data_IF_298889720063
#
_entry.id   IF_298889720063
#
_cell.length_a   1.000
_cell.length_b   1.000
_cell.length_c   1.000
_cell.angle_alpha   90.00
_cell.angle_beta   90.00
_cell.angle_gamma   90.00
#
_symmetry.space_group_name_H-M   'P 1'
#
loop_
_entity.id
_entity.type
_entity.pdbx_description
1 polymer ?
#
# COMPACT_ATOMS: atom_id res chain seq x y z
N UNK A 1 14.40 6.21 9.34
CA UNK A 1 13.55 5.90 8.68
C UNK A 1 12.71 6.41 8.08
N UNK A 2 12.61 6.92 6.55
CA UNK A 2 11.50 7.82 6.32
C UNK A 2 10.69 7.23 4.81
N UNK A 3 9.49 7.41 5.87
CA UNK A 3 8.18 6.46 4.42
C UNK A 3 7.83 7.69 3.96
N UNK A 4 7.77 7.78 1.90
CA UNK A 4 6.90 8.78 1.51
C UNK A 4 5.30 7.63 1.71
N UNK A 5 4.22 8.91 2.39
CA UNK A 5 3.04 8.83 2.15
C UNK A 5 1.72 9.20 2.06
N UNK A 6 1.09 8.73 0.81
CA UNK A 6 0.39 9.06 -0.51
C UNK A 6 -1.03 9.54 0.03
N UNK A 7 -2.04 10.05 0.35
CA UNK A 7 -3.25 10.08 1.13
C UNK A 7 -4.10 11.44 0.21
N UNK A 8 -5.47 11.11 0.58
CA UNK A 8 -6.48 12.56 -0.22
C UNK A 8 -6.63 13.07 1.83
N UNK A 9 -7.25 12.76 2.28
CA UNK A 9 -7.58 12.91 3.68
C UNK A 9 -6.78 12.94 4.65
N UNK A 10 -6.12 13.79 5.08
CA UNK A 10 -5.09 14.11 6.23
C UNK A 10 -6.17 13.13 7.46
N UNK A 11 -7.65 13.71 7.53
CA UNK A 11 -8.48 12.98 8.69
C UNK A 11 -7.92 11.56 9.49
N UNK A 12 -8.07 11.02 8.02
CA UNK A 12 -7.55 9.51 7.88
C UNK A 12 -6.26 9.23 8.22
N UNK A 13 -5.72 9.90 8.50
CA UNK A 13 -4.28 9.67 8.28
C UNK A 13 -3.93 8.88 9.84
N UNK A 14 -4.69 9.30 11.00
CA UNK A 14 -3.89 8.51 12.47
C UNK A 14 -3.89 7.05 12.30
N UNK A 15 -4.69 6.67 12.22
CA UNK A 15 -4.62 4.75 12.37
C UNK A 15 -3.10 4.62 11.28
N UNK A 16 -2.39 5.28 10.20
CA UNK A 16 -1.41 4.95 9.73
C UNK A 16 -0.30 5.67 10.22
N UNK A 17 -0.32 6.82 10.70
CA UNK A 17 0.57 7.66 11.77
C UNK A 17 1.49 6.76 12.83
N UNK A 18 -0.21 5.91 13.19
CA UNK A 18 0.40 5.56 14.34
C UNK A 18 1.13 3.87 14.20
N UNK A 19 0.86 3.25 13.46
CA UNK A 19 1.46 2.16 12.84
C UNK A 19 2.79 2.61 12.31
N UNK A 20 3.06 3.68 11.41
CA UNK A 20 4.56 4.09 11.11
C UNK A 20 5.27 4.30 12.22
N UNK A 21 4.55 5.24 13.44
CA UNK A 21 5.23 5.36 14.63
C UNK A 21 5.92 4.00 15.23
N UNK A 22 5.13 3.13 15.44
CA UNK A 22 5.15 2.02 16.49
C UNK A 22 6.38 0.93 15.57
N UNK A 23 6.24 1.42 14.33
CA UNK A 23 7.92 0.67 13.53
C UNK A 23 8.78 1.61 12.95
N UNK A 24 9.03 2.73 13.97
CA UNK A 24 10.29 3.29 14.11
C UNK A 24 10.23 4.59 12.45
N UNK A 25 8.88 3.96 11.84
CA UNK A 25 9.05 4.73 10.56
C UNK A 25 8.57 6.41 10.51
N UNK A 26 9.74 7.46 10.19
CA UNK A 26 9.09 8.65 10.00
C UNK A 26 8.26 9.12 8.52
N UNK A 27 6.77 9.78 8.89
CA UNK A 27 5.87 10.13 7.86
C UNK A 27 6.92 11.10 6.94
N UNK A 28 6.70 10.76 5.68
CA UNK A 28 6.39 11.91 4.45
C UNK A 28 5.39 12.30 3.69
N UNK A 29 4.56 13.07 4.18
CA UNK A 29 3.13 13.62 3.74
C UNK A 29 3.61 13.80 2.15
N UNK A 30 2.48 13.03 1.09
CA UNK A 30 2.83 13.34 -0.17
C UNK A 30 3.38 13.47 -0.89
N UNK A 31 4.63 12.99 -0.96
CA UNK A 31 6.11 13.30 -1.45
C UNK A 31 5.91 13.87 -3.08
N UNK A 32 6.67 14.98 -3.43
CA UNK A 32 6.39 14.95 -5.15
C UNK A 32 7.47 14.05 -5.81
N UNK A 33 8.21 13.43 -5.09
CA UNK A 33 9.52 12.26 -5.59
C UNK A 33 9.93 11.19 -4.38
N UNK A 34 10.41 10.04 -5.06
CA UNK A 34 10.95 9.62 -4.09
C UNK A 34 12.49 9.72 -3.29
N UNK A 35 13.03 10.51 -3.35
CA UNK A 35 14.39 11.11 -3.40
C UNK A 35 14.44 11.38 -1.65
N UNK A 36 15.81 10.64 -0.86
CA UNK A 36 15.55 10.75 0.37
C UNK A 36 14.23 10.08 1.03
N UNK A 37 13.70 8.75 0.02
CA UNK A 37 12.42 7.96 1.22
C UNK A 37 13.83 6.84 1.23
N UNK A 38 13.29 6.04 2.41
CA UNK A 38 13.83 4.58 2.17
C UNK A 38 12.53 3.50 2.07
N UNK A 39 11.22 4.12 1.63
CA UNK A 39 10.10 3.70 1.44
C UNK A 39 9.02 4.24 0.89
N UNK A 40 7.94 3.69 0.14
CA UNK A 40 6.77 4.43 0.08
C UNK A 40 5.59 3.81 0.19
N UNK A 41 4.10 3.86 1.21
CA UNK A 41 3.15 3.51 1.64
C UNK A 41 2.17 3.95 0.75
N UNK A 42 1.61 3.74 -0.10
CA UNK A 42 0.11 3.75 -0.56
C UNK A 42 -1.18 3.34 0.53
N UNK A 43 -1.51 4.57 0.81
CA UNK A 43 -3.08 4.39 1.58
C UNK A 43 -4.03 4.16 0.47
N UNK A 44 -5.62 3.72 1.83
CA UNK A 44 -6.77 3.70 0.83
C UNK A 44 -7.13 4.98 0.07
N UNK A 45 -8.41 5.25 -0.32
CA UNK A 45 -9.14 6.15 -0.68
C UNK A 45 -10.16 5.50 -1.60
N UNK A 46 -10.67 6.94 -2.30
CA UNK A 46 -11.24 6.97 -3.50
C UNK A 46 -10.80 5.84 -4.44
N UNK A 47 -12.12 5.15 -5.30
CA UNK A 47 -12.27 5.00 -6.43
C UNK A 47 -10.51 4.94 -7.38
N UNK A 48 -9.70 4.16 -8.06
CA UNK A 48 -9.19 4.21 -9.11
C UNK A 48 -9.66 4.60 -10.56
N UNK A 49 -8.70 5.60 -11.01
CA UNK A 49 -10.07 6.20 -12.65
C UNK A 49 -9.93 5.17 -13.87
N UNK A 50 -11.16 4.50 -14.01
CA UNK A 50 -11.36 3.22 -14.80
C UNK A 50 -10.56 3.54 -16.44
N UNK A 51 -10.94 4.79 -16.37
CA UNK A 51 -9.95 5.05 -18.23
C UNK A 51 -8.18 4.65 -17.61
N UNK A 52 -7.62 4.20 -16.42
CA UNK A 52 -6.29 4.17 -16.38
C UNK A 52 -6.25 2.92 -16.90
N UNK A 53 -7.44 2.37 -16.86
CA UNK A 53 -7.11 0.39 -17.32
C UNK A 53 -7.88 0.28 -18.66
N UNK A 54 -8.43 0.91 -19.41
CA UNK A 54 -9.51 1.08 -20.51
C UNK A 54 -10.43 0.79 -20.62
N UNK A 55 -11.41 1.26 -19.43
CA UNK A 55 -12.79 0.83 -19.18
C UNK A 55 -13.89 2.14 -18.81
N UNK A 56 -14.86 2.34 -18.96
CA UNK A 56 -15.61 3.03 -18.55
C UNK A 56 -16.42 2.92 -17.44
N UNK A 57 -16.81 4.01 -16.26
CA UNK A 57 -16.73 3.86 -14.83
C UNK A 57 -18.81 3.83 -15.07
N UNK A 58 -18.41 2.38 -14.26
CA UNK A 58 -20.07 1.90 -13.92
C UNK A 58 -20.53 2.47 -12.79
N UNK A 59 -22.11 2.82 -13.13
CA UNK A 59 -22.63 3.31 -12.33
C UNK A 59 -22.48 3.41 -11.03
N UNK A 60 -22.23 2.10 -10.24
CA UNK A 60 -21.88 2.31 -8.84
C UNK A 60 -20.68 2.95 -8.75
N UNK A 61 -19.69 2.27 -9.02
CA UNK A 61 -18.24 3.08 -9.44
C UNK A 61 -18.30 4.97 -8.22
N UNK A 62 -17.40 5.11 -7.05
CA UNK A 62 -17.55 6.50 -7.04
C UNK A 62 -16.42 6.87 -7.48
N UNK A 63 -16.57 8.66 -7.64
CA UNK A 63 -15.40 9.23 -8.42
C UNK A 63 -14.37 9.17 -8.16
N UNK A 64 -13.37 9.23 -8.96
CA UNK A 64 -11.54 8.94 -8.95
C UNK A 64 -11.25 10.41 -8.42
N UNK A 65 -9.92 10.13 -7.77
CA UNK A 65 -8.94 11.26 -7.69
C UNK A 65 -8.23 11.21 -8.34
N UNK A 66 -8.39 11.37 -10.14
CA UNK A 66 -7.52 11.15 -11.07
C UNK A 66 -5.72 12.24 -10.81
N UNK A 67 -6.02 13.44 -10.03
CA UNK A 67 -4.53 13.97 -9.79
C UNK A 67 -3.84 13.12 -8.52
N UNK A 68 -4.41 12.25 -7.58
CA UNK A 68 -3.62 11.34 -6.79
C UNK A 68 -3.08 9.69 -7.70
N UNK A 69 -4.41 9.78 -8.13
CA UNK A 69 -3.88 8.30 -9.48
C UNK A 69 -2.68 8.60 -10.30
N UNK A 70 -2.76 9.60 -10.57
CA UNK A 70 -1.38 10.20 -11.53
C UNK A 70 0.25 10.27 -10.84
N UNK A 71 -0.14 10.48 -9.48
CA UNK A 71 1.07 11.16 -8.53
C UNK A 71 1.12 9.78 -8.26
N UNK A 72 0.40 8.97 -7.86
CA UNK A 72 0.65 7.61 -7.15
C UNK A 72 1.49 6.99 -7.84
N UNK A 73 0.68 6.72 -8.88
CA UNK A 73 1.44 5.42 -10.55
C UNK A 73 2.83 6.34 -10.86
N UNK A 74 3.33 7.45 -10.72
CA UNK A 74 4.46 8.32 -10.66
C UNK A 74 5.42 7.68 -9.99
N UNK A 75 5.01 7.56 -8.97
CA UNK A 75 5.76 7.55 -7.33
C UNK A 75 5.55 5.64 -6.99
N UNK A 76 4.97 5.16 -7.80
CA UNK A 76 5.46 3.94 -7.84
C UNK A 76 5.88 3.04 -8.55
N UNK A 77 6.16 3.80 -9.95
CA UNK A 77 6.91 3.18 -11.03
C UNK A 77 8.37 3.70 -10.66
N UNK A 78 8.44 5.05 -10.05
CA UNK A 78 9.94 5.19 -9.60
C UNK A 78 10.25 3.88 -8.31
N UNK A 79 9.57 3.81 -7.83
CA UNK A 79 10.11 2.75 -6.83
C UNK A 79 10.46 1.76 -6.60
N UNK A 80 9.71 0.65 -7.87
CA UNK A 80 10.29 0.03 -8.69
C UNK A 80 11.41 0.27 -9.26
N UNK A 81 11.52 0.52 -9.97
CA UNK A 81 13.10 1.56 -10.86
C UNK A 81 14.01 1.15 -9.83
N UNK A 82 14.26 2.06 -9.08
CA UNK A 82 15.02 2.36 -7.35
C UNK A 82 14.94 0.78 -6.85
N UNK A 83 13.97 0.18 -6.86
CA UNK A 83 13.81 -0.77 -5.61
C UNK A 83 13.27 -0.28 -4.38
N UNK A 84 12.89 0.27 -4.70
CA UNK A 84 12.66 1.32 -2.88
C UNK A 84 11.18 -0.10 -2.55
N UNK A 85 11.49 -0.30 -0.98
CA UNK A 85 10.13 -1.07 -0.47
C UNK A 85 9.21 -0.17 -0.43
N UNK A 86 7.90 -1.06 -0.82
CA UNK A 86 6.32 -0.71 -1.18
C UNK A 86 5.16 -1.11 -0.71
N UNK A 87 5.03 -0.68 0.56
CA UNK A 87 3.70 -1.08 1.03
C UNK A 87 2.49 -0.64 0.46
N UNK A 88 1.50 -1.53 -0.15
CA UNK A 88 0.32 -0.78 -0.84
C UNK A 88 -0.75 -1.20 0.01
N UNK A 89 -1.82 -0.65 0.43
CA UNK A 89 -2.95 -0.66 1.14
C UNK A 89 -4.07 0.14 0.73
N UNK A 90 -5.57 -1.30 0.54
CA UNK A 90 -7.20 -1.00 -0.42
C UNK A 90 -6.46 -0.48 -1.64
N UNK A 91 -6.99 0.80 -1.44
CA UNK A 91 -6.92 1.18 -2.78
C UNK A 91 -5.63 1.36 -3.79
N UNK A 92 -4.28 1.14 -2.68
CA UNK A 92 -3.27 1.11 -2.85
C UNK A 92 -3.11 -0.14 -3.70
N UNK A 93 -3.52 -1.24 -3.23
CA UNK A 93 -3.24 -2.39 -3.79
C UNK A 93 -3.91 -2.55 -5.33
N UNK A 94 -5.16 -1.99 -5.19
CA UNK A 94 -5.73 -1.79 -6.77
C UNK A 94 -5.01 -0.65 -7.57
N UNK A 95 -4.49 0.31 -7.09
CA UNK A 95 -3.60 1.41 -8.31
C UNK A 95 -1.87 0.39 -8.67
N UNK A 96 -2.09 -0.33 -7.54
CA UNK A 96 -0.38 -1.31 -8.09
C UNK A 96 -0.61 -2.02 -9.41
N UNK A 97 -2.21 -3.01 -9.11
CA UNK A 97 -2.55 -3.93 -9.81
C UNK A 97 -2.65 -3.40 -11.35
N UNK A 98 -3.42 -1.64 -11.56
CA UNK A 98 -3.52 -1.43 -12.53
C UNK A 98 -2.50 -0.57 -13.01
N UNK A 99 -1.15 -0.09 -12.21
CA UNK A 99 0.33 0.27 -12.79
C UNK A 99 1.01 -0.64 -13.48
N UNK A 100 1.08 -2.13 -13.01
CA UNK A 100 1.56 -3.04 -13.56
C UNK A 100 0.57 -3.59 -14.58
N UNK A 101 -0.53 -3.27 -15.57
CA UNK A 101 -1.28 -3.42 -16.46
C UNK A 101 -2.72 -4.29 -16.11
N UNK A 102 -3.00 -4.39 -14.59
CA UNK A 102 -4.09 -5.50 -14.60
C UNK A 102 -5.70 -4.28 -14.98
N UNK A 103 -6.63 -4.81 -14.17
CA UNK A 103 -7.79 -3.91 -14.44
C UNK A 103 -8.36 -4.77 -13.17
N UNK A 104 -9.35 -3.98 -13.13
CA UNK A 104 -10.51 -3.81 -11.24
C UNK A 104 -11.58 -4.27 -11.88
N UNK A 105 -12.75 -5.03 -10.54
CA UNK A 105 -13.82 -5.22 -10.50
C UNK A 105 -14.41 -3.77 -9.90
N UNK A 106 -15.05 -3.09 -10.53
CA UNK A 106 -15.27 -1.71 -10.66
C UNK A 106 -15.98 -1.27 -9.03
N UNK A 107 -17.04 -2.49 -8.99
CA UNK A 107 -18.30 -2.83 -8.01
C UNK A 107 -18.21 -4.47 -7.51
N UNK A 108 -18.49 -4.88 -6.40
CA UNK A 108 -18.13 -6.27 -5.99
C UNK A 108 -19.42 -6.88 -5.84
N UNK A 109 -19.98 -7.91 -6.58
CA UNK A 109 -21.45 -8.19 -5.98
C UNK A 109 -21.74 -8.89 -5.30
N UNK A 110 -20.50 -9.02 -4.16
CA UNK A 110 -20.24 -9.49 -2.54
C UNK A 110 -20.46 -8.31 -1.71
N UNK A 111 -20.58 -7.14 -2.50
CA UNK A 111 -19.99 -6.07 -1.37
C UNK A 111 -20.56 -6.16 0.13
N UNK A 112 -21.17 -6.75 0.58
CA UNK A 112 -21.93 -6.34 2.03
C UNK A 112 -20.59 -7.62 2.87
N UNK A 113 -19.77 -8.12 2.21
CA UNK A 113 -19.05 -8.82 2.67
C UNK A 113 -17.68 -8.28 3.26
N UNK A 114 -17.10 -7.28 2.06
CA UNK A 114 -16.42 -6.21 1.87
C UNK A 114 -16.22 -5.33 2.64
N UNK A 115 -17.66 -4.55 2.78
CA UNK A 115 -17.88 -3.31 2.94
C UNK A 115 -18.24 -3.37 4.18
N UNK A 116 -17.88 -3.50 5.55
CA UNK A 116 -18.52 -2.89 6.53
C UNK A 116 -18.01 -1.23 7.17
N UNK A 117 -19.08 -0.96 7.71
CA UNK A 117 -19.05 0.74 8.37
C UNK A 117 -18.19 0.46 9.01
N UNK A 118 -17.37 1.02 9.62
CA UNK A 118 -16.18 1.85 10.03
C UNK A 118 -17.13 2.47 11.91
N UNK A 119 -18.50 2.52 11.58
CA UNK A 119 -19.44 3.08 12.76
C UNK A 119 -20.05 1.57 13.19
N UNK A 120 -19.91 0.89 13.01
CA UNK A 120 -20.38 -0.62 13.96
C UNK A 120 -19.43 -1.16 14.63
N UNK A 121 -17.84 -0.31 14.86
CA UNK A 121 -17.05 -0.68 15.38
C UNK A 121 -16.95 0.09 16.66
N UNK A 122 -17.10 -0.47 17.81
CA UNK A 122 -16.84 0.43 19.01
C UNK A 122 -15.57 0.73 18.82
N UNK A 123 -15.19 2.06 19.43
CA UNK A 123 -13.90 3.10 19.45
C UNK A 123 -12.75 2.22 19.71
N UNK A 124 -11.81 1.76 18.86
CA UNK A 124 -10.60 0.94 19.05
C UNK A 124 -11.10 -0.27 18.70
N UNK A 125 -12.20 -0.92 18.18
CA UNK A 125 -12.24 -2.06 18.12
C UNK A 125 -12.72 -2.70 16.45
N UNK A 126 -11.73 -2.55 15.67
CA UNK A 126 -11.82 -3.20 14.42
C UNK A 126 -11.95 -4.49 14.06
N UNK A 127 -13.27 -4.82 13.95
CA UNK A 127 -13.60 -6.29 13.89
C UNK A 127 -13.19 -7.17 12.60
N UNK A 128 -13.06 -8.25 12.68
CA UNK A 128 -12.86 -9.05 11.61
C UNK A 128 -14.21 -9.10 10.68
N UNK A 129 -14.00 -8.78 9.24
CA UNK A 129 -15.03 -8.63 8.42
C UNK A 129 -15.29 -9.90 7.87
N UNK A 130 -14.47 -10.90 7.38
CA UNK A 130 -14.26 -12.16 6.90
C UNK A 130 -12.98 -12.79 6.87
N UNK A 131 -12.45 -13.90 6.24
CA UNK A 131 -11.44 -14.57 6.15
C UNK A 131 -10.67 -14.40 5.01
N UNK A 132 -9.61 -14.56 4.81
CA UNK A 132 -8.69 -14.85 3.64
C UNK A 132 -8.02 -16.21 4.31
N UNK A 133 -7.37 -16.62 2.93
CA UNK A 133 -6.26 -17.47 2.58
C UNK A 133 -4.94 -16.56 2.33
N UNK A 134 -3.91 -16.97 3.09
CA UNK A 134 -2.61 -16.55 2.68
C UNK A 134 -1.98 -18.03 2.04
N UNK A 135 -1.23 -17.42 0.57
CA UNK A 135 -0.59 -18.61 -0.09
C UNK A 135 0.47 -18.77 0.45
N UNK A 136 0.71 -20.21 0.53
CA UNK A 136 1.98 -21.12 0.91
C UNK A 136 3.57 -20.24 -0.35
N UNK A 137 4.72 -20.22 0.20
CA UNK A 137 5.65 -19.69 -0.44
C UNK A 137 5.75 -18.21 -0.81
N UNK A 138 4.82 -17.24 -0.91
CA UNK A 138 4.77 -16.36 -0.49
C UNK A 138 5.47 -14.93 0.76
N UNK A 139 5.83 -14.00 0.03
CA UNK A 139 6.36 -13.50 0.76
C UNK A 139 5.74 -12.72 2.15
N UNK A 140 4.59 -12.49 1.94
CA UNK A 140 3.10 -12.69 2.87
C UNK A 140 3.13 -13.45 3.88
N UNK A 141 2.95 -15.01 3.46
CA UNK A 141 3.24 -16.04 4.21
C UNK A 141 4.43 -15.80 5.15
N UNK A 142 5.42 -15.78 4.50
CA UNK A 142 6.96 -15.80 5.45
C UNK A 142 6.56 -14.60 6.70
N UNK A 143 5.87 -13.33 6.31
CA UNK A 143 5.20 -12.32 7.07
C UNK A 143 4.35 -12.86 8.59
N UNK A 144 3.59 -12.59 8.05
CA UNK A 144 2.32 -13.30 9.06
C UNK A 144 1.41 -14.78 9.13
N UNK A 145 2.44 -15.69 8.33
CA UNK A 145 2.10 -17.24 8.41
C UNK A 145 1.26 -17.69 6.78
N UNK A 146 1.85 -18.45 6.69
CA UNK A 146 0.64 -19.49 5.42
C UNK A 146 -0.91 -19.57 5.91
N UNK A 147 -2.06 -19.98 5.38
CA UNK A 147 -3.23 -20.17 5.69
C UNK A 147 -4.42 -19.29 6.03
N UNK A 148 -5.15 -19.25 6.77
CA UNK A 148 -6.34 -18.87 7.42
C UNK A 148 -5.99 -17.46 8.50
N UNK A 149 -6.15 -16.05 7.75
CA UNK A 149 -6.42 -15.05 8.99
C UNK A 149 -7.70 -14.39 8.56
N UNK A 150 -8.17 -13.79 9.80
CA UNK A 150 -9.44 -12.28 9.94
C UNK A 150 -9.01 -11.26 9.56
N UNK A 151 -9.20 -10.67 9.05
CA UNK A 151 -9.21 -9.10 8.63
C UNK A 151 -10.48 -8.42 8.46
N UNK A 152 -10.29 -7.03 8.51
CA UNK A 152 -11.09 -6.32 8.35
C UNK A 152 -11.21 -5.84 6.91
N UNK A 153 -12.36 -4.92 6.50
CA UNK A 153 -12.31 -4.35 5.25
C UNK A 153 -13.49 -3.63 5.11
N UNK A 154 -13.39 -2.77 4.31
CA UNK A 154 -13.85 -1.46 3.47
C UNK A 154 -14.03 -1.01 2.28
N UNK A 155 -14.22 -1.94 1.46
CA UNK A 155 -14.23 -2.06 -0.03
C UNK A 155 -14.96 -2.35 -0.73
N UNK A 156 -15.51 -1.60 -2.33
CA UNK A 156 -16.25 -2.52 -3.30
C UNK A 156 -15.80 -2.54 -4.00
N UNK A 157 -14.18 -2.26 -4.48
CA UNK A 157 -13.81 -2.66 -5.65
C UNK A 157 -12.51 -3.36 -5.29
N UNK A 158 -12.06 -4.31 -6.15
CA UNK A 158 -11.31 -5.39 -6.59
C UNK A 158 -10.04 -5.66 -7.46
N UNK A 159 -8.85 -6.29 -7.60
CA UNK A 159 -8.30 -6.48 -8.63
C UNK A 159 -9.00 -7.72 -9.27
N UNK A 160 -8.97 -7.46 -10.88
CA UNK A 160 -9.55 -8.71 -11.69
C UNK A 160 -8.85 -9.14 -12.26
N UNK A 161 -8.56 -8.66 -13.79
CA UNK A 161 -7.28 -9.68 -14.18
C UNK A 161 -5.66 -9.01 -13.29
N UNK A 162 -4.60 -9.91 -13.37
CA UNK A 162 -3.44 -9.53 -12.72
C UNK A 162 -2.69 -8.40 -13.50
N UNK A 163 -2.10 -7.93 -13.07
CA UNK A 163 -0.99 -7.47 -14.03
C UNK A 163 0.43 -7.55 -13.68
N UNK A 164 1.06 -7.43 -15.22
CA UNK A 164 1.90 -8.44 -14.91
C UNK A 164 3.52 -8.49 -13.72
N UNK A 165 3.82 -9.74 -13.96
CA UNK A 165 4.67 -10.02 -12.99
C UNK A 165 4.33 -9.99 -11.23
N UNK A 166 2.93 -9.79 -11.42
CA UNK A 166 2.45 -9.67 -9.98
C UNK A 166 1.96 -11.26 -9.46
N UNK A 167 2.13 -11.78 -8.49
CA UNK A 167 1.61 -12.95 -7.43
C UNK A 167 0.45 -12.25 -7.16
N UNK A 168 -0.45 -13.22 -6.61
CA UNK A 168 -1.58 -13.40 -5.70
C UNK A 168 -1.00 -14.09 -4.25
N UNK A 169 -0.89 -12.94 -3.14
CA UNK A 169 -0.30 -13.73 -2.11
C UNK A 169 -1.57 -14.01 -1.00
N UNK A 170 -2.64 -13.30 -1.00
CA UNK A 170 -4.48 -13.61 -0.44
C UNK A 170 -5.49 -13.74 -1.38
N UNK A 171 -6.31 -14.70 -1.04
CA UNK A 171 -7.25 -14.69 -1.46
C UNK A 171 -8.49 -14.89 -0.06
N UNK A 172 -9.72 -13.97 -0.67
CA UNK A 172 -10.73 -14.34 0.33
C UNK A 172 -11.89 -15.57 -0.22
N UNK A 173 -12.22 -16.33 0.65
CA UNK A 173 -13.55 -16.97 0.46
C UNK A 173 -14.54 -17.36 -0.66
N UNK A 174 -14.87 -16.33 -1.27
CA UNK A 174 -15.41 -15.64 -2.61
C UNK A 174 -14.20 -15.74 -3.58
N UNK A 175 -13.24 -15.61 -3.25
CA UNK A 175 -12.14 -15.60 -4.55
C UNK A 175 -11.79 -14.24 -4.83
N UNK A 176 -11.58 -13.14 -4.44
CA UNK A 176 -11.46 -12.05 -3.85
C UNK A 176 -10.54 -11.75 -3.77
N UNK A 177 -9.02 -11.49 -4.96
CA UNK A 177 -7.74 -10.84 -4.51
C UNK A 177 -7.54 -10.20 -3.22
N UNK A 178 -6.99 -10.34 -2.09
CA UNK A 178 -7.00 -9.88 -0.79
C UNK A 178 -5.81 -9.51 -0.91
N UNK A 179 -4.38 -10.29 -1.47
CA UNK A 179 -3.04 -9.62 -1.57
C UNK A 179 -2.44 -9.84 -3.03
N UNK A 180 -1.26 -9.27 -3.05
CA UNK A 180 -0.44 -9.10 -4.35
C UNK A 180 0.55 -8.87 -3.95
N UNK A 181 1.95 -9.35 -4.77
CA UNK A 181 3.64 -8.96 -3.85
C UNK A 181 3.98 -9.19 -5.82
N UNK A 182 5.18 -8.24 -5.88
CA UNK A 182 5.93 -8.62 -6.97
C UNK A 182 7.23 -9.50 -6.63
N UNK A 183 7.66 -10.47 -6.89
CA UNK A 183 8.35 -11.11 -5.95
C UNK A 183 10.04 -11.01 -6.52
N UNK A 184 9.65 -9.74 -8.05
CA UNK A 184 11.46 -9.50 -8.63
C UNK A 184 11.89 -8.57 -7.97
N UNK A 185 10.96 -8.13 -6.57
CA UNK A 185 11.07 -6.47 -5.61
C UNK A 185 11.66 -7.18 -4.54
N UNK A 186 12.64 -6.28 -4.12
CA UNK A 186 13.04 -7.00 -2.58
C UNK A 186 12.11 -7.02 -1.78
N UNK A 187 11.16 -5.71 -1.51
CA UNK A 187 9.84 -5.35 -1.06
C UNK A 187 8.18 -4.97 -1.66
N UNK A 188 7.50 -5.48 -2.02
CA UNK A 188 6.32 -4.57 -2.90
C UNK A 188 5.76 -5.45 -2.82
N UNK A 189 4.61 -5.35 -1.67
CA UNK A 189 4.01 -5.83 -1.02
C UNK A 189 2.66 -5.41 -1.11
N UNK A 190 1.43 -5.91 -1.50
CA UNK A 190 -0.14 -4.92 -1.68
C UNK A 190 -1.09 -6.07 -1.02
N UNK A 191 -1.85 -5.16 -0.16
CA UNK A 191 -3.00 -5.89 0.74
C UNK A 191 -4.33 -5.46 0.62
N UNK A 192 -5.32 -5.82 0.77
CA UNK A 192 -6.68 -5.03 0.17
C UNK A 192 -7.37 -4.61 1.51
N UNK A 193 -7.15 -5.38 2.74
CA UNK A 193 -7.54 -5.19 4.00
C UNK A 193 -6.82 -3.42 4.60
N UNK A 194 -7.14 -3.31 5.65
CA UNK A 194 -6.83 -2.50 6.42
C UNK A 194 -5.82 -2.74 7.94
N UNK A 195 -4.79 -3.11 7.81
CA UNK A 195 -3.43 -3.47 8.76
C UNK A 195 -3.43 -2.19 9.56
N UNK A 196 -3.50 -0.86 9.03
CA UNK A 196 -3.70 -0.08 9.94
C UNK A 196 -4.17 0.32 11.08
N UNK A 197 -5.61 0.02 10.81
CA UNK A 197 -6.46 -0.10 12.25
C UNK A 197 -6.41 -1.37 13.33
N UNK A 198 -5.51 -2.01 13.11
CA UNK A 198 -5.62 -3.43 13.49
C UNK A 198 -3.98 -3.69 14.54
N UNK A 199 -3.83 -3.03 14.19
CA UNK A 199 -1.98 -3.60 14.83
C UNK A 199 -2.09 -3.80 16.28
N UNK A 200 -3.12 -2.63 16.91
CA UNK A 200 -3.13 -3.09 18.38
C UNK A 200 -3.95 -4.15 19.08
N UNK A 201 -4.62 -5.17 17.84
CA UNK A 201 -5.12 -6.45 18.03
C UNK A 201 -4.78 -7.44 17.50
N UNK A 202 -4.03 -7.17 16.31
CA UNK A 202 -3.79 -8.41 15.60
C UNK A 202 -2.03 -8.44 15.09
N UNK A 203 -1.64 -9.46 15.61
CA UNK A 203 -0.14 -9.54 15.83
C UNK A 203 0.14 -9.94 13.98
N UNK A 204 -0.30 -10.35 13.06
CA UNK A 204 -0.27 -10.10 11.93
C UNK A 204 -0.29 -9.11 11.27
N UNK A 205 -0.99 -8.03 11.74
CA UNK A 205 -1.00 -7.08 11.31
C UNK A 205 0.43 -5.91 11.50
N UNK A 206 0.87 -5.81 12.47
CA UNK A 206 1.97 -5.48 13.13
C UNK A 206 3.33 -6.18 12.63
N UNK A 207 3.01 -7.53 12.27
CA UNK A 207 4.19 -8.07 11.43
C UNK A 207 4.35 -7.26 10.26
N UNK A 208 3.37 -6.97 9.70
CA UNK A 208 3.88 -6.46 8.16
C UNK A 208 4.44 -5.47 8.36
N UNK A 209 3.55 -4.23 9.15
CA UNK A 209 4.72 -3.17 9.16
C UNK A 209 6.04 -2.93 9.76
N UNK A 210 6.27 -4.10 10.65
CA UNK A 210 7.54 -4.27 11.23
C UNK A 210 8.59 -4.82 9.94
N UNK A 211 7.68 -5.86 8.98
CA UNK A 211 8.25 -6.15 7.75
C UNK A 211 8.71 -5.45 6.46
N UNK A 212 7.95 -4.59 6.62
CA UNK A 212 8.90 -2.96 5.75
C UNK A 212 9.56 -2.36 6.60
N UNK A 213 9.02 -2.00 7.38
CA UNK A 213 10.52 -1.25 8.48
C UNK A 213 11.51 -2.06 8.30
N UNK A 214 11.70 -3.28 8.46
CA UNK A 214 12.99 -3.88 7.80
C UNK A 214 13.98 -3.70 6.76
N UNK A 215 12.91 -4.15 5.42
CA UNK A 215 13.36 -3.72 4.27
C UNK A 215 13.70 -2.30 4.00
N UNK A 216 12.50 -1.00 4.50
CA UNK A 216 13.27 -0.01 4.61
C UNK A 216 14.49 0.22 5.19
N UNK A 217 14.92 -0.52 6.26
CA UNK A 217 16.24 -0.34 6.64
C UNK A 217 18.00 -1.18 5.85
N UNK A 218 17.20 -2.28 5.28
CA UNK A 218 18.19 -3.03 4.40
C UNK A 218 18.53 -1.84 2.96
N UNK A 219 17.55 -1.12 2.80
CA UNK A 219 17.35 -0.21 1.41
C UNK A 219 18.44 0.82 1.75
N UNK A 220 18.01 1.25 2.99
CA UNK A 220 19.03 2.66 3.47
C UNK A 220 20.25 2.50 3.40
N UNK A 221 20.84 1.11 3.81
CA UNK A 221 22.09 0.76 4.32
C UNK A 221 23.42 0.81 3.10
N UNK A 222 22.05 0.05 1.96
CA UNK A 222 22.45 -0.48 0.44
C UNK A 222 22.92 0.88 -0.22
N UNK A 223 23.37 0.44 -1.21
CA UNK A 223 24.14 1.39 -2.32
C UNK A 223 22.97 2.46 -3.33
N UNK A 224 21.94 1.87 -3.21
CA UNK A 224 20.37 2.99 -3.23
C UNK A 224 20.61 4.33 -2.66
N UNK A 225 20.30 3.39 -1.02
CA UNK A 225 19.99 4.31 -0.24
C UNK A 225 20.95 5.68 0.22
N UNK A 226 21.90 5.36 0.07
CA UNK A 226 23.70 6.23 0.02
C UNK A 226 23.79 7.48 -1.21
N UNK A 227 22.45 6.99 -2.13
CA UNK A 227 22.92 8.02 -3.72
C UNK A 227 22.14 8.93 -3.24
N UNK A 228 21.15 8.62 -2.88
CA UNK A 228 20.08 9.60 -2.46
C UNK A 228 20.04 10.35 -1.29
N UNK A 229 20.57 10.34 -0.37
CA UNK A 229 21.65 10.86 0.89
C UNK A 229 22.61 12.05 0.63
N UNK A 230 23.62 11.40 -1.07
CA UNK A 230 24.57 12.31 -1.03
C UNK A 230 24.53 13.73 -1.78
N UNK A 231 23.22 13.73 -2.53
CA UNK A 231 22.76 14.64 -3.43
C UNK A 231 21.75 16.18 -2.66
N UNK A 232 21.44 15.64 -1.35
CA UNK A 232 20.72 16.55 -1.12
C UNK A 232 21.66 17.54 0.37
N UNK A 233 22.80 17.11 0.73
CA UNK A 233 23.66 17.48 1.85
C UNK A 233 24.70 18.13 1.41
N UNK A 234 24.58 18.62 -0.39
CA UNK A 234 26.09 19.69 -0.65
C UNK A 234 25.45 20.96 -0.28
N UNK A 235 26.20 21.88 1.25
CA UNK A 235 26.41 23.29 1.52
C UNK A 235 26.39 23.50 -0.08
N UNK A 236 25.70 24.86 0.21
CA UNK A 236 25.59 25.90 -1.55
C UNK A 236 27.14 26.71 -0.85
N UNK A 237 28.27 26.16 -1.72
CA UNK A 237 29.45 27.50 -1.71
C UNK A 237 28.90 28.76 -1.67
N UNK A 238 29.88 29.66 -0.88
CA UNK A 238 29.39 31.03 -0.88
C UNK A 238 30.18 31.31 -2.26
N UNK A 239 29.45 32.36 -3.11
CA UNK A 239 29.75 33.09 -4.08
C UNK A 239 30.19 34.29 -3.22
N UNK A 240 31.99 33.68 -3.78
CA UNK A 240 33.19 34.80 -3.34
C UNK A 240 32.83 36.02 -4.60
N UNK A 241 32.75 37.04 -4.06
CA UNK A 241 32.20 38.01 -5.05
C UNK A 241 33.22 38.87 -5.22
N UNK A 242 33.99 39.05 -6.54
CA UNK A 242 34.88 40.15 -6.74
C UNK A 242 34.86 41.33 -7.54
#
# INVERSE_FOLDING_TARGET
MRAGVTFKNADRLGPYERALREAGIEMVRNPASIDSLDGLLLTGGSDVDPARYGERRVPDAGEPDRARDEMEARLLTQAGQAQLPVLAICRGLQLMNVVYGGTLIQHLASVEIHRRDPQDAEEGKHPAAHRIRVTEGTRLAAIIGAGEHEVNSRHHQAAARLGQALVVSAVSADGVIEGLEDPRLPFAIAVQWHPEDRIRVSAADRQLFAAFAAAMQVYSLGPHGRKSRSTADQPGHPRLSA
#
